data_IF_070324414679
#
_entry.id   IF_070324414679
#
_cell.length_a   1.000
_cell.length_b   1.000
_cell.length_c   1.000
_cell.angle_alpha   90.00
_cell.angle_beta   90.00
_cell.angle_gamma   90.00
#
_symmetry.space_group_name_H-M   'P 1'
#
loop_
_entity.id
_entity.type
_entity.pdbx_description
1 polymer ?
#
# COMPACT_ATOMS: atom_id res chain seq x y z
N UNK A 1 26.12 7.43 7.29
CA UNK A 1 24.94 8.05 7.14
C UNK A 1 23.56 7.83 7.07
N UNK A 2 22.36 8.44 7.83
CA UNK A 2 21.43 8.01 7.79
C UNK A 2 20.69 7.64 6.83
N UNK A 3 20.62 6.35 6.14
CA UNK A 3 19.86 5.83 4.84
C UNK A 3 18.50 6.56 4.78
N UNK A 4 17.79 6.51 3.50
CA UNK A 4 16.26 7.27 3.46
C UNK A 4 15.18 6.71 4.06
N UNK A 5 15.65 6.37 5.36
CA UNK A 5 14.59 6.37 6.42
C UNK A 5 13.70 7.57 7.28
N UNK A 6 12.65 7.24 7.43
CA UNK A 6 11.64 7.99 8.08
C UNK A 6 11.18 7.69 9.53
N UNK A 7 11.29 8.19 10.46
CA UNK A 7 11.47 8.12 11.88
C UNK A 7 10.84 9.13 12.51
N UNK A 8 9.87 9.05 13.18
CA UNK A 8 9.17 10.49 14.28
C UNK A 8 9.97 10.47 15.40
N UNK A 9 10.17 11.97 15.77
CA UNK A 9 11.16 12.49 17.14
C UNK A 9 10.29 11.79 18.63
N UNK A 10 9.44 11.67 18.19
CA UNK A 10 8.09 11.23 19.37
C UNK A 10 8.00 9.62 19.93
N UNK A 11 8.57 8.65 19.01
CA UNK A 11 8.78 7.63 19.19
C UNK A 11 9.28 7.07 20.57
N UNK A 12 10.39 7.77 20.92
CA UNK A 12 10.76 6.69 22.24
C UNK A 12 9.80 6.65 23.80
N UNK A 13 9.08 7.80 23.88
CA UNK A 13 8.14 8.45 24.81
C UNK A 13 7.21 7.47 24.64
N UNK A 14 6.17 7.26 23.03
CA UNK A 14 5.51 6.47 23.15
C UNK A 14 5.44 4.73 23.30
N UNK A 15 6.60 4.75 22.96
CA UNK A 15 7.14 3.38 23.60
C UNK A 15 7.33 2.82 24.43
N UNK A 16 7.71 3.67 25.46
CA UNK A 16 8.07 3.49 26.82
C UNK A 16 6.16 3.67 27.51
N UNK A 17 5.41 4.32 27.11
CA UNK A 17 3.97 4.26 27.54
C UNK A 17 3.47 3.37 27.63
N UNK A 18 3.99 2.62 26.16
CA UNK A 18 3.07 1.27 25.83
C UNK A 18 3.28 0.17 26.56
N UNK A 19 4.57 0.39 26.68
CA UNK A 19 5.73 -0.72 27.88
C UNK A 19 5.29 -0.83 29.36
N UNK A 20 5.14 0.30 29.70
CA UNK A 20 4.50 1.16 31.16
C UNK A 20 3.25 0.39 31.38
N UNK A 21 2.08 0.26 29.95
CA UNK A 21 0.82 0.30 30.29
C UNK A 21 0.25 1.77 30.17
N UNK A 22 0.53 2.55 29.93
CA UNK A 22 0.00 3.86 30.09
C UNK A 22 -0.50 4.29 29.10
N UNK A 23 0.07 3.72 27.47
CA UNK A 23 -0.66 3.89 26.41
C UNK A 23 -1.61 2.65 25.68
N UNK A 24 -2.77 2.81 25.36
CA UNK A 24 -3.61 2.21 24.47
C UNK A 24 -3.70 1.89 23.21
N UNK A 25 -2.89 0.69 22.58
CA UNK A 25 -3.34 1.02 21.64
C UNK A 25 -4.57 0.95 20.54
N UNK A 26 -4.13 2.12 19.65
CA UNK A 26 -5.38 2.07 18.89
C UNK A 26 -5.90 0.75 17.97
N UNK A 27 -7.05 0.33 17.31
CA UNK A 27 -7.49 -0.53 16.24
C UNK A 27 -6.81 -0.34 15.10
N UNK A 28 -5.96 -0.30 14.71
CA UNK A 28 -5.40 -0.45 13.19
C UNK A 28 -6.31 -0.36 12.24
N UNK A 29 -6.54 0.60 11.16
CA UNK A 29 -7.52 0.75 10.36
C UNK A 29 -7.10 0.23 9.15
N UNK A 30 -7.99 -0.79 8.42
CA UNK A 30 -7.75 -1.82 7.12
C UNK A 30 -7.18 -0.72 5.74
N UNK A 31 -6.41 -1.23 5.18
CA UNK A 31 -5.98 0.13 4.07
C UNK A 31 -5.25 -1.33 3.27
N UNK A 32 -5.46 -0.64 1.63
CA UNK A 32 -4.88 -1.33 0.65
C UNK A 32 -3.71 -0.05 -0.09
N UNK A 33 -3.37 -1.16 -0.67
CA UNK A 33 -2.06 -0.42 -1.70
C UNK A 33 -1.35 -1.26 -3.13
N UNK A 34 -0.92 -0.60 -4.18
CA UNK A 34 -1.17 -1.35 -5.06
C UNK A 34 0.26 -0.86 -6.12
N UNK A 35 1.34 -1.90 -6.06
CA UNK A 35 2.22 -1.50 -6.99
C UNK A 35 2.34 -2.07 -8.13
N UNK A 36 1.66 -0.80 -8.82
CA UNK A 36 1.48 -1.20 -10.29
C UNK A 36 2.80 -1.38 -10.90
N UNK A 37 2.82 -1.97 -11.85
CA UNK A 37 4.32 -2.34 -12.21
C UNK A 37 3.88 -2.59 -14.40
N UNK A 38 4.87 -2.34 -14.80
CA UNK A 38 5.01 -2.19 -16.36
C UNK A 38 6.64 -2.84 -16.86
N UNK A 39 6.28 -4.07 -17.90
CA UNK A 39 7.59 -4.16 -18.41
C UNK A 39 8.26 -3.19 -19.39
N UNK A 40 9.58 -2.91 -19.20
CA UNK A 40 10.72 -2.62 -20.06
C UNK A 40 11.54 -3.30 -20.77
N UNK A 41 12.54 -2.86 -21.29
CA UNK A 41 13.71 -3.53 -22.41
C UNK A 41 14.34 -4.09 -21.13
N UNK A 42 14.61 -3.35 -20.20
CA UNK A 42 15.72 -3.66 -18.69
C UNK A 42 15.00 -4.27 -17.69
N UNK A 43 13.59 -4.44 -18.12
CA UNK A 43 12.94 -5.25 -17.00
C UNK A 43 11.58 -4.61 -16.35
N UNK A 44 10.94 -4.83 -15.32
CA UNK A 44 9.94 -4.72 -14.77
C UNK A 44 10.52 -3.16 -13.94
N UNK A 45 9.43 -2.15 -14.15
CA UNK A 45 9.38 -0.66 -13.44
C UNK A 45 8.37 -0.85 -12.50
N UNK A 46 8.04 0.11 -11.75
CA UNK A 46 7.01 0.31 -10.38
C UNK A 46 6.73 1.61 -10.71
N UNK A 47 5.69 1.84 -10.78
CA UNK A 47 4.85 3.32 -10.52
C UNK A 47 5.00 3.79 -9.26
N UNK A 48 5.78 4.77 -8.50
CA UNK A 48 5.69 5.44 -6.98
C UNK A 48 5.49 7.22 -7.33
N UNK A 49 4.77 7.00 -5.74
CA UNK A 49 4.13 8.54 -5.68
C UNK A 49 4.84 9.34 -5.07
N UNK A 50 5.80 10.09 -4.55
CA UNK A 50 5.86 11.25 -3.47
C UNK A 50 5.13 12.46 -2.51
N UNK A 51 4.75 11.66 -1.70
CA UNK A 51 4.00 12.64 -0.62
C UNK A 51 4.13 14.05 -0.81
N UNK A 52 3.09 14.89 -0.55
CA UNK A 52 3.69 16.37 -0.38
C UNK A 52 4.53 16.31 0.74
N UNK A 53 5.54 17.34 0.41
CA UNK A 53 6.52 17.77 2.23
C UNK A 53 5.36 18.05 3.15
N UNK A 54 4.27 18.89 2.81
CA UNK A 54 3.54 19.70 3.97
C UNK A 54 2.48 18.56 4.38
N UNK A 55 2.66 16.80 4.25
CA UNK A 55 2.03 15.94 4.87
C UNK A 55 2.20 16.00 6.79
N UNK A 56 1.55 15.55 7.24
CA UNK A 56 1.62 15.90 8.92
C UNK A 56 2.33 14.06 8.90
N UNK A 57 2.01 12.98 8.26
CA UNK A 57 2.69 11.99 8.17
C UNK A 57 3.39 11.53 6.57
N UNK A 58 4.47 11.06 6.95
CA UNK A 58 5.56 10.99 5.67
C UNK A 58 5.95 11.44 4.69
N UNK A 59 5.77 13.22 5.27
CA UNK A 59 5.98 14.33 3.90
C UNK A 59 7.07 14.34 2.78
N UNK A 60 7.34 14.03 2.14
CA UNK A 60 8.19 14.09 1.49
C UNK A 60 8.86 11.74 1.03
N UNK A 61 8.03 11.17 1.41
CA UNK A 61 8.25 10.07 1.41
C UNK A 61 7.50 9.32 0.29
N UNK A 62 8.54 8.44 -0.77
CA UNK A 62 7.74 7.41 -1.71
C UNK A 62 6.71 6.89 -1.13
N UNK A 63 5.53 6.25 -1.81
CA UNK A 63 5.10 5.31 -1.81
C UNK A 63 4.11 4.79 -3.28
N UNK A 64 3.05 3.88 -3.37
CA UNK A 64 2.46 3.49 -4.19
C UNK A 64 1.32 4.31 -3.81
N UNK A 65 0.19 4.12 -5.22
CA UNK A 65 -1.18 4.22 -4.54
C UNK A 65 -1.76 3.50 -3.50
N UNK A 66 -2.70 4.34 -2.80
CA UNK A 66 -3.28 3.30 -1.99
C UNK A 66 -3.30 4.49 -0.69
N UNK A 67 -4.49 3.53 0.04
CA UNK A 67 -5.76 4.26 0.90
C UNK A 67 -6.25 3.68 1.65
N UNK A 68 -7.37 3.89 2.87
CA UNK A 68 -7.97 3.25 3.84
C UNK A 68 -9.62 2.84 2.47
N UNK A 69 -9.38 1.53 3.74
CA UNK A 69 -11.15 1.16 3.16
C UNK A 69 -11.73 1.60 3.85
N UNK A 70 -12.91 2.55 2.84
CA UNK A 70 -14.07 3.33 3.06
C UNK A 70 -15.15 2.12 3.42
N UNK A 71 -16.14 2.42 4.59
CA UNK A 71 -17.22 1.99 5.28
C UNK A 71 -17.78 1.17 3.91
N UNK A 72 -18.06 2.06 2.81
CA UNK A 72 -18.89 1.79 1.35
C UNK A 72 -18.54 0.78 0.57
N UNK A 73 -16.95 0.48 0.81
CA UNK A 73 -16.59 -0.66 -0.30
C UNK A 73 -17.01 -1.77 0.44
N UNK A 74 -18.07 -1.72 1.69
CA UNK A 74 -18.82 -3.24 2.11
C UNK A 74 -20.34 -2.79 2.33
N UNK A 75 -20.76 -2.12 2.44
CA UNK A 75 -21.60 -1.90 1.67
C UNK A 75 -23.01 -3.32 1.06
N UNK A 76 -22.66 -3.37 -0.01
CA UNK A 76 -23.17 -4.27 -0.75
C UNK A 76 -22.03 -5.03 -2.19
N UNK A 77 -22.54 -6.10 -2.25
CA UNK A 77 -21.81 -7.21 -3.12
C UNK A 77 -21.69 -6.15 -4.87
N UNK A 78 -20.54 -6.21 -4.85
CA UNK A 78 -20.13 -5.74 -6.68
C UNK A 78 -20.11 -6.75 -7.30
N UNK A 79 -20.43 -6.67 -9.03
CA UNK A 79 -19.57 -7.39 -9.79
C UNK A 79 -18.72 -7.60 -9.83
N UNK A 80 -17.92 -9.14 -9.85
CA UNK A 80 -16.76 -9.28 -9.65
C UNK A 80 -16.20 -10.62 -10.46
N UNK A 81 -15.19 -10.10 -10.91
CA UNK A 81 -14.62 -11.31 -11.60
C UNK A 81 -12.86 -12.05 -11.31
N UNK A 82 -12.08 -13.00 -11.26
CA UNK A 82 -11.24 -13.72 -10.79
C UNK A 82 -11.24 -14.89 -9.62
N UNK A 83 -10.39 -14.87 -8.67
CA UNK A 83 -10.56 -16.06 -7.75
C UNK A 83 -12.08 -15.21 -6.51
N UNK A 84 -12.72 -16.50 -5.91
CA UNK A 84 -13.95 -16.12 -5.42
C UNK A 84 -13.59 -14.87 -4.47
N UNK A 85 -14.39 -14.11 -3.41
CA UNK A 85 -14.46 -13.42 -1.98
C UNK A 85 -13.50 -14.62 -0.73
N UNK A 86 -14.34 -15.46 -1.03
CA UNK A 86 -13.75 -16.87 0.12
C UNK A 86 -12.29 -17.13 -0.61
N UNK A 87 -12.21 -17.41 -1.92
CA UNK A 87 -10.42 -17.61 -1.90
C UNK A 87 -9.92 -16.24 -1.13
N UNK A 88 -10.09 -14.82 -1.57
CA UNK A 88 -9.41 -13.60 -1.10
C UNK A 88 -9.37 -13.72 0.69
N UNK A 89 -10.26 -13.61 0.89
CA UNK A 89 -10.88 -14.04 2.50
C UNK A 89 -9.92 -14.76 2.91
N UNK A 90 -9.64 -16.10 2.55
CA UNK A 90 -8.38 -16.84 3.04
C UNK A 90 -6.79 -16.07 2.72
N UNK A 91 -6.82 -16.08 1.45
CA UNK A 91 -5.75 -15.22 1.00
C UNK A 91 -5.02 -13.90 1.78
N UNK A 92 -6.02 -13.43 2.14
CA UNK A 92 -5.73 -12.12 2.93
C UNK A 92 -5.40 -12.52 4.75
N UNK A 93 -5.90 -13.68 5.10
CA UNK A 93 -5.39 -13.72 6.30
C UNK A 93 -7.01 -12.94 6.90
N UNK A 94 -7.93 -13.12 6.67
CA UNK A 94 -9.02 -12.75 6.68
C UNK A 94 -10.19 -13.88 7.20
N UNK A 95 -9.92 -14.97 7.19
CA UNK A 95 -10.82 -16.46 7.39
C UNK A 95 -11.91 -16.44 6.59
N UNK A 96 -13.15 -16.56 6.99
CA UNK A 96 -14.12 -16.47 6.13
C UNK A 96 -15.32 -15.13 5.82
N UNK A 97 -13.96 -14.08 6.36
CA UNK A 97 -15.01 -12.56 5.90
C UNK A 97 -14.74 -12.45 4.92
N UNK A 98 -15.50 -12.43 4.14
CA UNK A 98 -16.10 -12.40 2.40
C UNK A 98 -16.23 -11.30 2.20
N UNK A 99 -16.69 -10.22 3.03
CA UNK A 99 -17.35 -8.81 2.90
C UNK A 99 -15.76 -8.36 3.34
N UNK A 100 -15.24 -8.33 4.15
CA UNK A 100 -13.89 -8.03 4.71
C UNK A 100 -13.02 -7.79 3.59
N UNK A 101 -12.80 -9.36 2.94
CA UNK A 101 -12.24 -9.63 1.24
C UNK A 101 -12.44 -8.25 0.41
N UNK A 102 -13.61 -8.27 0.03
CA UNK A 102 -14.13 -7.72 -1.18
C UNK A 102 -13.77 -6.29 -0.73
N UNK A 103 -13.79 -5.85 0.57
CA UNK A 103 -13.23 -4.33 0.73
C UNK A 103 -12.21 -3.83 0.68
N UNK A 104 -10.81 -4.78 1.12
CA UNK A 104 -10.13 -4.93 0.93
C UNK A 104 -9.35 -4.78 -0.52
N UNK A 105 -10.07 -5.47 -1.54
CA UNK A 105 -9.37 -5.62 -3.31
C UNK A 105 -10.66 -4.28 -3.87
N UNK A 106 -11.23 -3.94 -3.24
CA UNK A 106 -12.11 -2.59 -3.85
C UNK A 106 -11.10 -1.19 -3.35
N UNK A 107 -10.65 -1.13 -2.09
CA UNK A 107 -10.14 -0.56 -1.67
C UNK A 107 -8.43 -0.34 -2.55
N UNK A 108 -8.47 -1.11 -3.00
CA UNK A 108 -6.96 -1.45 -3.78
C UNK A 108 -7.28 -1.15 -5.23
N UNK A 109 -8.32 -1.58 -5.68
CA UNK A 109 -8.61 -0.67 -7.06
C UNK A 109 -9.16 0.79 -6.91
N UNK A 110 -10.07 1.08 -6.35
CA UNK A 110 -10.84 2.41 -6.22
C UNK A 110 -9.21 3.25 -6.20
N UNK A 111 -8.46 3.32 -4.67
CA UNK A 111 -7.05 4.01 -4.63
C UNK A 111 -6.35 4.39 -5.82
N UNK A 112 -6.04 3.19 -6.57
CA UNK A 112 -5.81 2.99 -7.40
C UNK A 112 -6.09 4.12 -8.99
N UNK A 113 -7.43 4.18 -8.98
CA UNK A 113 -8.10 4.70 -9.50
C UNK A 113 -7.87 6.11 -9.45
N UNK A 114 -8.17 6.44 -7.95
CA UNK A 114 -8.36 7.63 -7.88
C UNK A 114 -6.83 8.94 -7.47
N UNK A 115 -6.08 8.21 -7.28
CA UNK A 115 -4.80 8.62 -7.12
C UNK A 115 -3.90 8.19 -8.77
N UNK A 116 -3.61 7.20 -9.34
CA UNK A 116 -3.24 7.25 -10.88
C UNK A 116 -3.75 7.18 -11.80
N UNK A 117 -5.50 7.13 -11.59
CA UNK A 117 -6.33 7.04 -12.96
C UNK A 117 -6.17 5.67 -14.22
N UNK A 118 -5.48 4.44 -12.87
CA UNK A 118 -5.78 3.23 -13.36
C UNK A 118 -6.69 2.89 -12.80
N UNK A 119 -7.37 1.99 -13.78
CA UNK A 119 -8.77 0.73 -13.29
C UNK A 119 -8.69 -0.19 -13.58
N UNK A 120 -8.68 -1.08 -12.48
CA UNK A 120 -8.43 -2.86 -12.87
C UNK A 120 -9.95 -3.24 -12.92
N UNK A 121 -10.86 -2.88 -13.39
CA UNK A 121 -12.04 -3.47 -13.77
C UNK A 121 -12.50 -3.12 -15.38
N UNK A 122 -13.61 -4.14 -16.02
CA UNK A 122 -13.77 -4.18 -17.02
C UNK A 122 -15.38 -4.33 -17.67
N UNK A 123 -16.16 -4.02 -18.89
CA UNK A 123 -17.60 -4.32 -19.07
C UNK A 123 -17.58 -6.47 -19.10
N UNK A 124 -16.48 -6.73 -18.84
CA UNK A 124 -16.98 -7.79 -18.80
C UNK A 124 -15.46 -8.82 -17.56
N UNK A 125 -15.38 -10.40 -17.65
CA UNK A 125 -14.47 -11.00 -16.57
C UNK A 125 -13.02 -11.16 -17.38
N UNK A 126 -13.03 -11.17 -18.77
CA UNK A 126 -12.21 -11.14 -19.76
C UNK A 126 -11.38 -10.10 -20.13
N UNK A 127 -12.38 -8.71 -20.31
CA UNK A 127 -11.74 -7.42 -20.41
C UNK A 127 -11.20 -6.63 -19.52
N UNK A 128 -11.02 -5.08 -19.93
CA UNK A 128 -9.99 -4.04 -18.71
C UNK A 128 -11.06 -3.05 -19.58
N UNK A 129 -11.05 -2.15 -18.79
CA UNK A 129 -11.34 -0.27 -19.74
C UNK A 129 -9.94 -0.19 -20.26
N UNK A 130 -10.14 0.33 -21.49
CA UNK A 130 -8.77 0.60 -22.22
C UNK A 130 -8.41 2.18 -22.06
N UNK A 131 -9.15 2.67 -22.19
CA UNK A 131 -8.62 4.13 -22.08
C UNK A 131 -9.86 4.97 -21.06
N UNK A 132 -9.29 5.38 -19.50
CA UNK A 132 -9.74 6.18 -18.46
C UNK A 132 -9.58 7.62 -18.72
N UNK A 133 -9.09 8.16 -19.50
CA UNK A 133 -8.99 9.76 -19.85
C UNK A 133 -9.53 10.60 -20.46
N UNK A 134 -11.06 10.00 -20.46
CA UNK A 134 -12.18 11.35 -21.01
C UNK A 134 -12.73 12.19 -19.77
N UNK A 135 -13.53 13.48 -20.58
CA UNK A 135 -13.90 13.81 -19.30
C UNK A 135 -15.19 13.60 -18.32
N UNK A 136 -15.60 12.63 -18.47
CA UNK A 136 -16.35 11.83 -17.87
C UNK A 136 -16.27 10.92 -17.34
N UNK A 137 -14.84 9.83 -17.34
CA UNK A 137 -14.14 9.30 -16.33
C UNK A 137 -13.24 9.93 -15.36
N UNK A 138 -12.72 11.30 -15.50
CA UNK A 138 -12.05 12.50 -14.65
C UNK A 138 -13.22 13.15 -13.77
N UNK A 139 -14.45 13.32 -14.36
CA UNK A 139 -15.27 13.60 -13.16
C UNK A 139 -16.05 12.55 -12.17
N UNK A 140 -16.01 11.18 -12.83
CA UNK A 140 -16.05 10.27 -11.70
C UNK A 140 -15.16 10.02 -10.49
N UNK A 141 -13.97 10.26 -11.38
CA UNK A 141 -12.65 10.05 -10.55
C UNK A 141 -12.88 11.34 -9.29
N UNK A 142 -13.22 12.34 -10.28
CA UNK A 142 -13.15 13.76 -8.56
C UNK A 142 -14.88 13.33 -7.71
N UNK A 143 -15.37 12.27 -8.40
CA UNK A 143 -16.85 12.46 -7.49
C UNK A 143 -16.27 11.24 -6.47
N UNK A 144 -15.45 10.53 -6.62
CA UNK A 144 -14.86 9.31 -6.09
C UNK A 144 -13.32 9.83 -4.81
N UNK A 145 -12.77 10.68 -5.63
CA UNK A 145 -11.76 11.39 -4.69
C UNK A 145 -12.88 12.56 -3.56
N UNK A 146 -13.99 12.95 -3.79
CA UNK A 146 -14.70 13.84 -3.20
C UNK A 146 -15.99 13.08 -1.98
N UNK A 147 -15.83 11.56 -2.56
CA UNK A 147 -16.62 11.07 -1.75
C UNK A 147 -18.07 11.40 -1.95
N UNK A 148 -18.47 11.68 -2.68
CA UNK A 148 -20.04 12.04 -3.86
C UNK A 148 -20.19 11.01 -4.21
N UNK A 149 -19.06 9.98 -5.16
CA UNK A 149 -19.65 8.66 -5.52
C UNK A 149 -19.19 7.72 -4.54
N UNK A 150 -19.56 6.01 -4.66
CA UNK A 150 -18.97 5.12 -4.17
C UNK A 150 -18.60 4.37 -5.04
N UNK A 151 -17.85 3.51 -4.82
CA UNK A 151 -17.06 2.73 -6.14
C UNK A 151 -17.68 1.98 -6.22
N UNK A 152 -19.05 1.51 -5.53
CA UNK A 152 -19.72 0.23 -5.33
C UNK A 152 -20.54 1.28 -7.12
N UNK A 153 -21.29 2.02 -6.54
CA UNK A 153 -22.23 2.56 -7.68
C UNK A 153 -21.25 3.77 -8.46
N UNK A 154 -20.10 4.02 -8.40
CA UNK A 154 -19.40 3.80 -9.82
C UNK A 154 -18.96 2.83 -10.79
N UNK A 155 -18.54 1.54 -10.12
CA UNK A 155 -19.15 0.56 -10.78
C UNK A 155 -20.18 0.01 -11.43
N UNK A 156 -21.47 0.06 -10.85
CA UNK A 156 -22.48 -0.58 -11.30
C UNK A 156 -23.22 0.81 -12.47
N UNK A 157 -22.99 2.08 -12.31
CA UNK A 157 -23.38 3.28 -13.24
C UNK A 157 -22.68 2.46 -14.64
N UNK A 158 -21.50 2.53 -14.46
CA UNK A 158 -20.59 2.30 -15.79
C UNK A 158 -20.68 0.33 -16.26
N UNK A 159 -21.35 -0.35 -15.51
CA UNK A 159 -22.05 -1.32 -15.72
C UNK A 159 -20.68 -2.21 -15.44
N UNK A 160 -19.42 -1.93 -14.99
CA UNK A 160 -18.32 -2.72 -14.73
C UNK A 160 -18.02 -3.85 -13.67
N UNK A 161 -17.38 -4.69 -14.16
CA UNK A 161 -16.86 -5.93 -13.00
C UNK A 161 -15.51 -5.60 -12.83
N UNK A 162 -15.22 -5.64 -11.11
CA UNK A 162 -14.07 -5.79 -10.91
C UNK A 162 -12.94 -7.13 -10.97
N UNK A 163 -12.11 -7.01 -11.72
CA UNK A 163 -11.04 -7.47 -12.43
C UNK A 163 -10.06 -8.00 -10.89
N UNK A 164 -10.37 -8.83 -9.99
CA UNK A 164 -9.58 -9.52 -9.06
C UNK A 164 -8.61 -10.26 -9.28
N UNK A 165 -8.39 -10.83 -9.88
CA UNK A 165 -7.47 -11.38 -10.79
C UNK A 165 -6.25 -10.81 -11.42
N UNK A 166 -6.40 -9.95 -11.74
CA UNK A 166 -5.52 -8.74 -11.91
C UNK A 166 -4.96 -8.52 -11.07
N UNK A 167 -5.00 -8.60 -9.62
CA UNK A 167 -4.41 -7.90 -8.47
C UNK A 167 -3.59 -9.38 -7.89
N UNK A 168 -2.16 -9.59 -7.43
CA UNK A 168 -1.31 -10.73 -6.67
C UNK A 168 -0.92 -9.75 -5.19
N UNK A 169 -1.82 -10.36 -4.33
CA UNK A 169 -1.50 -10.37 -2.74
C UNK A 169 0.02 -10.58 -2.83
N UNK A 170 0.85 -9.44 -2.17
CA UNK A 170 2.21 -8.82 -1.87
C UNK A 170 2.92 -9.02 -0.30
N UNK A 171 2.04 -8.48 0.56
CA UNK A 171 2.53 -8.36 1.83
C UNK A 171 1.63 -7.73 2.99
N UNK A 172 1.77 -8.13 4.07
CA UNK A 172 0.71 -7.45 4.54
C UNK A 172 1.66 -6.77 6.07
N UNK A 173 1.73 -5.29 6.08
CA UNK A 173 2.00 -4.42 7.24
C UNK A 173 0.98 -4.07 8.04
N UNK A 174 1.55 -4.10 9.53
CA UNK A 174 0.80 -3.35 10.46
C UNK A 174 1.17 -1.93 10.95
N UNK A 175 0.96 -1.15 11.40
CA UNK A 175 1.58 0.09 12.04
C UNK A 175 1.94 -0.53 13.08
N UNK A 176 3.12 0.32 13.73
CA UNK A 176 3.12 -0.33 15.27
C UNK A 176 2.52 -0.02 16.72
N UNK A 177 2.23 -0.52 17.21
CA UNK A 177 1.42 -0.91 18.73
C UNK A 177 0.98 1.21 19.26
N UNK A 178 2.10 1.30 19.48
CA UNK A 178 2.80 2.54 20.26
C UNK A 178 2.39 3.67 18.99
N UNK A 179 2.11 3.99 17.33
CA UNK A 179 1.26 4.65 16.81
C UNK A 179 -0.01 5.17 16.86
N UNK A 180 -0.35 6.40 16.77
CA UNK A 180 -1.79 7.07 17.22
C UNK A 180 -2.15 6.84 15.75
N UNK A 181 -2.21 7.03 15.05
CA UNK A 181 -2.73 6.24 13.77
C UNK A 181 -1.85 5.65 13.20
N UNK A 182 -2.58 4.34 13.12
CA UNK A 182 -2.47 2.64 12.75
C UNK A 182 -3.14 2.40 11.50
N UNK A 183 -2.52 1.47 10.91
CA UNK A 183 -3.20 0.75 9.30
C UNK A 183 -2.32 -0.61 9.72
N UNK A 184 -3.05 -1.34 9.17
CA UNK A 184 -3.56 -2.62 8.75
C UNK A 184 -3.35 -3.11 7.10
N UNK A 185 -2.17 -2.73 6.60
CA UNK A 185 -2.10 -2.82 4.68
C UNK A 185 -1.64 -3.58 4.45
N UNK A 186 -2.79 -4.57 2.84
CA UNK A 186 -2.31 -5.25 2.27
C UNK A 186 -2.08 -4.72 1.04
N UNK A 187 -0.53 -4.94 0.59
CA UNK A 187 0.53 -4.87 -0.33
C UNK A 187 -0.07 -5.61 -1.69
N UNK A 188 -0.38 -5.29 -3.03
CA UNK A 188 -0.90 -6.03 -3.72
C UNK A 188 0.09 -5.45 -4.52
N UNK A 189 0.76 -6.17 -6.15
CA UNK A 189 1.25 -5.97 -7.39
C UNK A 189 0.19 -6.18 -8.81
N UNK A 190 -0.06 -5.37 -9.49
CA UNK A 190 -0.66 -5.20 -10.35
C UNK A 190 -0.04 -5.17 -11.55
N UNK A 191 -0.16 -5.61 -13.11
CA UNK A 191 0.37 -4.87 -14.24
C UNK A 191 -0.55 -3.41 -14.98
N UNK A 192 -0.44 -2.71 -15.41
CA UNK A 192 -0.77 -1.45 -15.93
C UNK A 192 -1.25 -2.06 -16.91
N UNK A 193 -2.94 -1.91 -17.07
CA UNK A 193 -3.55 -2.34 -18.14
C UNK A 193 -3.34 -2.07 -19.59
N UNK A 194 -3.24 -2.60 -20.67
CA UNK A 194 -2.93 -1.93 -21.87
C UNK A 194 -3.94 -1.02 -22.18
N UNK A 195 -3.35 0.63 -23.05
CA UNK A 195 -3.92 1.58 -23.42
C UNK A 195 -4.31 2.00 -22.16
N UNK A 196 -4.58 2.23 -21.19
CA UNK A 196 -4.18 2.56 -19.60
C UNK A 196 -2.97 3.53 -19.81
N UNK A 197 -3.47 4.85 -19.04
CA UNK A 197 -2.03 5.33 -18.36
C UNK A 197 -2.35 6.01 -17.25
N UNK A 198 -0.80 6.24 -16.72
CA UNK A 198 -0.74 6.96 -15.11
C UNK A 198 -1.05 8.53 -15.20
N UNK A 199 -1.43 8.29 -14.28
CA UNK A 199 -1.49 10.71 -14.43
C UNK A 199 -0.85 10.81 -12.53
N UNK A 200 -0.22 12.11 -12.68
CA UNK A 200 -0.64 12.58 -11.03
C UNK A 200 -1.96 13.10 -10.97
N UNK A 201 -2.93 12.13 -10.32
CA UNK A 201 -3.79 12.56 -10.44
C UNK A 201 -4.47 13.17 -8.79
N UNK A 202 -3.52 12.62 -8.29
CA UNK A 202 -3.77 12.76 -6.39
C UNK A 202 -2.98 14.19 -5.88
N UNK A 203 -4.16 14.98 -5.17
CA UNK A 203 -3.49 16.27 -4.30
C UNK A 203 -2.31 16.22 -3.19
N UNK A 204 -2.73 14.95 -3.34
CA UNK A 204 -1.83 14.34 -1.99
C UNK A 204 0.11 13.90 -2.46
N UNK A 205 0.35 14.31 -3.68
CA UNK A 205 1.42 13.69 -4.48
C UNK A 205 1.60 15.00 -4.77
N UNK A 206 3.37 15.16 -4.79
CA UNK A 206 4.14 16.67 -5.69
C UNK A 206 4.75 16.11 -6.67
N UNK A 207 4.96 14.68 -7.02
CA UNK A 207 5.81 13.70 -8.05
C UNK A 207 5.46 12.92 -8.22
N UNK A 208 5.34 11.69 -10.02
CA UNK A 208 5.23 10.54 -9.92
C UNK A 208 6.67 9.84 -10.50
N UNK A 209 6.90 8.78 -10.45
CA UNK A 209 8.15 8.08 -11.35
C UNK A 209 7.60 7.06 -11.59
N UNK A 210 8.21 6.18 -12.58
CA UNK A 210 8.64 5.19 -13.19
C UNK A 210 9.81 4.77 -13.09
N UNK A 211 9.89 3.55 -12.23
CA UNK A 211 11.65 3.19 -11.23
C UNK A 211 11.37 1.70 -11.17
N UNK A 212 13.23 1.43 -11.57
CA UNK A 212 13.28 0.20 -11.36
C UNK A 212 13.14 -0.70 -9.68
N UNK A 213 13.03 -1.58 -9.49
CA UNK A 213 12.70 -1.92 -8.17
C UNK A 213 13.95 -1.72 -7.10
N UNK A 214 15.00 -2.49 -8.16
CA UNK A 214 16.91 -2.50 -7.88
C UNK A 214 16.98 -0.64 -7.38
N UNK A 215 16.98 -0.32 -8.33
CA UNK A 215 17.08 1.73 -8.26
C UNK A 215 16.43 2.14 -7.11
N UNK A 216 15.46 2.02 -7.22
CA UNK A 216 14.66 2.57 -5.82
C UNK A 216 15.03 2.04 -4.36
N UNK A 217 15.48 1.08 -4.69
CA UNK A 217 15.97 0.56 -3.33
C UNK A 217 17.42 1.33 -2.87
N UNK A 218 18.66 1.05 -3.89
CA UNK A 218 19.05 1.34 -3.96
C UNK A 218 19.89 3.27 -3.79
N UNK A 219 18.43 3.69 -4.38
CA UNK A 219 18.70 5.45 -4.20
C UNK A 219 17.60 5.70 -2.39
N UNK A 220 17.32 5.04 -1.70
CA UNK A 220 17.04 4.65 -0.93
C UNK A 220 18.38 4.52 0.26
N UNK A 221 19.02 3.83 -0.01
CA UNK A 221 20.49 3.11 0.65
C UNK A 221 21.19 4.67 0.44
N UNK A 222 21.35 5.17 -0.15
CA UNK A 222 22.05 6.23 -0.64
C UNK A 222 21.16 7.60 -0.09
N UNK A 223 19.98 7.41 0.46
CA UNK A 223 19.51 8.39 1.55
C UNK A 223 18.42 9.07 0.73
N UNK A 224 18.97 8.97 -0.71
CA UNK A 224 18.23 10.19 -1.92
C UNK A 224 16.71 9.78 -1.92
N UNK A 225 15.65 8.87 -1.72
CA UNK A 225 14.71 8.73 -2.11
C UNK A 225 14.33 8.21 -0.23
N UNK A 226 13.68 8.91 0.29
CA UNK A 226 12.82 8.85 1.26
C UNK A 226 11.89 7.85 1.89
N UNK A 227 12.05 6.80 2.20
CA UNK A 227 10.64 5.67 2.21
C UNK A 227 10.51 5.42 3.78
N UNK A 228 9.48 4.58 4.10
CA UNK A 228 8.82 3.94 5.08
C UNK A 228 8.95 2.26 4.75
N UNK A 229 9.35 1.83 5.85
CA UNK A 229 9.79 0.17 5.89
C UNK A 229 9.33 -0.82 4.66
N UNK A 230 7.52 -0.47 5.27
CA UNK A 230 6.56 -1.37 4.08
C UNK A 230 7.25 -1.31 2.61
N UNK A 231 7.53 -0.15 2.13
CA UNK A 231 8.04 0.44 0.35
C UNK A 231 9.61 -0.72 0.08
N UNK A 232 10.35 -0.07 1.20
CA UNK A 232 12.03 -0.71 0.58
C UNK A 232 11.90 -2.28 0.81
N UNK A 233 10.89 -2.87 1.78
CA UNK A 233 10.81 -4.12 1.72
C UNK A 233 10.09 -4.72 0.50
N UNK A 234 9.29 -4.27 0.45
CA UNK A 234 8.25 -4.85 -0.99
C UNK A 234 9.27 -4.54 -2.23
N UNK A 235 10.24 -3.05 -2.55
CA UNK A 235 10.44 -2.94 -3.40
C UNK A 235 11.97 -4.53 -3.86
N UNK A 236 12.82 -4.12 -2.31
CA UNK A 236 13.30 -5.69 -2.37
C UNK A 236 13.00 -6.99 -2.94
N UNK A 237 11.79 -7.18 -2.35
CA UNK A 237 11.04 -8.26 -2.60
C UNK A 237 10.70 -8.44 -4.09
N UNK A 238 10.25 -7.21 -4.78
CA UNK A 238 10.44 -7.09 -6.68
C UNK A 238 10.99 -7.03 -7.14
N UNK A 239 12.67 -6.67 -6.81
CA UNK A 239 14.23 -6.68 -7.44
C UNK A 239 14.38 -8.01 -7.76
N UNK A 240 14.14 -9.29 -7.46
CA UNK A 240 14.70 -10.46 -8.18
C UNK A 240 13.74 -10.27 -9.57
N UNK A 241 12.70 -9.95 -9.77
CA UNK A 241 11.80 -10.20 -10.73
C UNK A 241 12.21 -9.79 -11.94
N UNK A 242 12.24 -10.21 -13.02
CA UNK A 242 12.87 -9.93 -14.88
C UNK A 242 11.50 -9.37 -15.54
N UNK A 243 10.48 -9.86 -14.57
CA UNK A 243 9.22 -9.65 -15.70
C UNK A 243 8.17 -9.66 -14.89
N UNK A 244 7.32 -8.35 -14.72
CA UNK A 244 5.64 -8.55 -14.47
C UNK A 244 4.98 -9.92 -14.67
N UNK A 245 4.80 -10.42 -14.97
CA UNK A 245 4.53 -12.03 -15.04
C UNK A 245 5.02 -12.83 -14.28
N UNK A 246 6.12 -12.58 -13.97
CA UNK A 246 7.01 -13.51 -13.06
C UNK A 246 6.62 -12.57 -11.92
N UNK A 247 6.52 -11.61 -11.45
CA UNK A 247 6.05 -11.06 -10.44
C UNK A 247 4.53 -11.45 -10.32
N UNK A 248 3.42 -11.34 -10.91
CA UNK A 248 2.42 -12.05 -10.69
C UNK A 248 2.47 -13.07 -10.26
N UNK A 249 3.14 -14.10 -11.02
CA UNK A 249 2.78 -15.42 -10.74
C UNK A 249 3.53 -15.59 -9.47
N UNK A 250 4.38 -15.24 -9.19
CA UNK A 250 5.31 -15.33 -7.30
C UNK A 250 4.25 -14.53 -6.23
N UNK A 251 3.27 -13.61 -6.34
CA UNK A 251 2.17 -13.22 -5.98
C UNK A 251 1.80 -14.18 -5.17
N UNK A 252 1.14 -15.64 -5.93
CA UNK A 252 0.81 -16.55 -5.49
C UNK A 252 1.20 -17.20 -4.63
N UNK A 253 2.81 -17.63 -4.21
CA UNK A 253 3.87 -18.02 -3.21
C UNK A 253 3.59 -17.01 -1.85
N UNK A 254 3.81 -16.21 -1.92
CA UNK A 254 4.29 -14.87 -0.67
C UNK A 254 3.59 -15.26 0.07
N UNK A 255 4.13 -15.39 1.58
CA UNK A 255 3.41 -15.01 2.30
C UNK A 255 2.66 -13.96 3.04
N UNK A 256 1.67 -13.95 3.72
CA UNK A 256 0.95 -12.63 3.88
C UNK A 256 0.88 -12.55 5.39
N UNK A 257 1.43 -13.62 6.19
CA UNK A 257 1.99 -12.95 7.62
C UNK A 257 1.87 -11.72 8.08
N UNK A 258 1.29 -10.72 9.03
CA UNK A 258 1.80 -9.96 9.06
C UNK A 258 2.68 -9.44 9.85
N UNK A 259 3.52 -8.27 8.97
CA UNK A 259 4.78 -7.72 9.51
C UNK A 259 4.70 -6.84 10.14
N UNK A 260 4.78 -6.82 12.04
CA UNK A 260 4.77 -6.05 13.14
C UNK A 260 6.05 -5.63 13.36
N UNK A 261 5.95 -4.39 13.83
CA UNK A 261 7.21 -3.67 14.70
C UNK A 261 7.34 -4.57 16.15
N UNK A 262 8.15 -4.98 16.67
CA UNK A 262 8.62 -5.35 18.65
C UNK A 262 9.27 -4.14 18.97
N UNK A 263 9.05 -3.48 19.99
CA UNK A 263 9.61 -2.68 20.86
C UNK A 263 10.24 -3.75 21.89
N UNK A 264 11.32 -3.80 22.11
CA UNK A 264 11.85 -4.60 23.23
C UNK A 264 12.31 -3.82 24.40
N UNK A 265 13.14 -3.43 25.27
CA UNK A 265 13.97 -2.72 26.56
C UNK A 265 15.47 -3.48 26.38
N UNK A 266 16.12 -3.18 26.04
CA UNK A 266 17.89 -4.08 26.13
C UNK A 266 18.88 -3.26 26.74
N UNK A 267 19.52 -3.82 27.74
CA UNK A 267 20.39 -2.66 28.17
C UNK A 267 20.25 -1.06 28.57
N UNK A 268 18.84 -0.44 28.86
CA UNK A 268 18.77 0.68 28.51
C UNK A 268 18.77 1.43 27.51
N UNK A 269 18.27 0.18 26.66
CA UNK A 269 17.83 1.08 25.35
C UNK A 269 16.76 0.50 24.86
N UNK A 270 15.75 1.07 23.85
CA UNK A 270 14.54 0.65 23.11
C UNK A 270 15.08 0.07 21.82
N UNK A 271 14.80 -1.09 21.82
CA UNK A 271 15.19 -2.35 20.47
C UNK A 271 13.99 -1.97 19.71
N UNK A 272 13.73 -1.27 18.67
CA UNK A 272 12.65 -1.83 17.85
C UNK A 272 13.19 -2.74 16.56
N UNK A 273 12.22 -3.69 15.87
CA UNK A 273 12.98 -4.43 15.42
C UNK A 273 11.69 -5.30 14.71
N UNK A 274 11.75 -5.17 13.15
CA UNK A 274 10.59 -6.03 12.26
C UNK A 274 10.98 -7.42 12.05
N UNK A 275 10.44 -8.61 12.65
CA UNK A 275 11.10 -9.91 12.24
C UNK A 275 10.93 -9.87 10.73
N UNK A 276 12.26 -10.78 10.34
CA UNK A 276 12.31 -10.93 9.08
C UNK A 276 13.41 -9.55 8.16
N UNK A 277 13.32 -8.64 8.73
CA UNK A 277 13.51 -7.35 8.33
C UNK A 277 14.49 -6.51 9.31
N UNK A 278 15.78 -7.13 9.45
CA UNK A 278 16.52 -6.70 10.47
C UNK A 278 17.00 -5.09 10.28
N UNK A 279 17.26 -5.09 9.12
CA UNK A 279 17.86 -4.16 8.43
C UNK A 279 17.50 -2.25 8.92
N UNK A 280 16.10 -2.60 9.22
CA UNK A 280 15.13 -1.75 9.95
C UNK A 280 15.15 -1.82 11.36
N UNK A 281 16.05 -2.39 11.83
CA UNK A 281 15.99 -2.81 13.34
C UNK A 281 17.01 -0.84 14.07
N UNK A 282 16.24 -0.61 15.01
CA UNK A 282 16.12 0.49 15.74
C UNK A 282 16.90 0.41 17.18
N UNK A 283 18.14 1.33 17.45
CA UNK A 283 18.08 1.00 19.02
C UNK A 283 18.47 2.58 19.49
N UNK A 284 17.44 2.97 20.15
CA UNK A 284 16.86 4.22 20.64
C UNK A 284 17.70 4.34 21.98
N UNK A 285 18.85 5.05 22.49
CA UNK A 285 19.46 5.47 23.69
C UNK A 285 18.23 6.20 24.59
N UNK A 286 18.12 5.57 26.05
CA UNK A 286 17.02 5.90 26.80
C UNK A 286 17.73 6.85 27.54
N UNK A 287 18.12 8.01 26.70
CA UNK A 287 18.44 8.84 28.29
C UNK A 287 17.63 10.29 28.75
N UNK A 288 18.64 9.98 30.20
CA UNK A 288 17.94 10.93 31.10
C UNK A 288 18.20 11.75 31.18
N UNK A 289 17.26 12.44 32.22
CA UNK A 289 17.08 13.60 32.38
C UNK A 289 18.02 15.06 31.68
N UNK A 290 17.13 16.20 30.99
CA UNK A 290 18.07 17.42 30.30
C UNK A 290 18.79 17.55 31.33
N UNK A 291 19.98 17.76 31.67
CA UNK A 291 21.00 18.53 32.50
C UNK A 291 20.80 20.41 32.22
#
# INVERSE_FOLDING_TARGET
MANGQWYPPEWPDLIRGLAEGTLTPVTPKRAATVMLLKDTDAGPVVHMLRRRASMAFAGGAYAYPGGGVDPRDDDHLIRWAGPTRAWWASRLGLGTDETSAQAVVCAAVRETYEEAGVLLAGPAADSVVGDTTGDDWEADRAALVARELSFAEFLDRRGLVLRSDLLGAWARWITPEFESRRYDTWFFVAALPRGQRTRNASTEADRTVWIEPADAAAAYDRGELLMLPPTIATLRALAPYDSVSGALAGALERDLAPVLARASLEDGEIVLAWPGHEEFTKHIRIGGAPA
#
